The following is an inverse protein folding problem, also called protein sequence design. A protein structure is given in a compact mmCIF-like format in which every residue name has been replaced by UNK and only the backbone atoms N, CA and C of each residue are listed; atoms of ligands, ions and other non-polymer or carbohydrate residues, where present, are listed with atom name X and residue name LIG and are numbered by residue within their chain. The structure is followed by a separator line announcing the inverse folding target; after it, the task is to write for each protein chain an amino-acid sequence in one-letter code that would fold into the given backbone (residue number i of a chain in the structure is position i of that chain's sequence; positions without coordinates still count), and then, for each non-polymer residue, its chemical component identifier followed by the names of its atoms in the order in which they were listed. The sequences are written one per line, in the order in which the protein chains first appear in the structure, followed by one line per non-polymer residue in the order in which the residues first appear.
data_IF_836526265048
#
_entry.id   IF_836526265048
#
_cell.length_a   1.000
_cell.length_b   1.000
_cell.length_c   1.000
_cell.angle_alpha   90.00
_cell.angle_beta   90.00
_cell.angle_gamma   90.00
#
_symmetry.space_group_name_H-M   'P 1'
#
loop_
_entity.id
_entity.type
_entity.pdbx_description
1 polymer ?
#
# COMPACT_ATOMS: atom_id res chain seq x y z
N UNK A 1 -24.29 16.33 -26.41
CA UNK A 1 -24.57 15.99 -25.40
C UNK A 1 -23.95 16.96 -24.10
N UNK A 2 -24.57 17.18 -23.17
CA UNK A 2 -24.03 18.41 -22.20
C UNK A 2 -23.03 17.36 -20.80
N UNK A 3 -21.51 17.40 -21.28
CA UNK A 3 -20.29 17.80 -20.58
C UNK A 3 -19.91 18.33 -20.10
N UNK A 4 -20.30 19.71 -19.09
CA UNK A 4 -19.74 21.02 -19.06
C UNK A 4 -20.97 21.31 -17.84
N UNK A 5 -21.37 20.97 -16.89
CA UNK A 5 -21.89 21.58 -15.73
C UNK A 5 -21.43 20.65 -14.88
N UNK A 6 -19.91 21.71 -13.97
CA UNK A 6 -20.87 22.23 -12.34
C UNK A 6 -20.15 21.51 -11.71
N UNK A 7 -18.79 20.64 -11.48
CA UNK A 7 -17.96 20.61 -10.55
C UNK A 7 -16.76 21.60 -10.13
N UNK A 8 -17.46 22.53 -9.55
CA UNK A 8 -16.06 22.73 -7.92
C UNK A 8 -14.81 23.50 -9.02
N UNK A 9 -15.11 24.90 -9.56
CA UNK A 9 -14.28 26.03 -9.74
C UNK A 9 -13.08 25.66 -9.89
N UNK A 10 -12.90 25.43 -10.93
CA UNK A 10 -11.64 25.51 -12.13
C UNK A 10 -12.33 26.58 -13.36
N UNK A 11 -12.32 27.54 -13.42
CA UNK A 11 -12.56 28.75 -14.43
C UNK A 11 -11.45 28.29 -15.81
N UNK A 12 -12.24 27.21 -16.58
CA UNK A 12 -11.76 27.07 -17.93
C UNK A 12 -11.00 28.62 -18.82
N UNK A 13 -9.63 28.79 -18.97
CA UNK A 13 -9.39 30.17 -19.21
C UNK A 13 -9.58 29.68 -20.83
N UNK A 14 -10.17 30.81 -22.01
CA UNK A 14 -10.31 31.05 -22.89
C UNK A 14 -9.23 30.60 -23.55
N UNK A 15 -9.52 29.82 -25.15
CA UNK A 15 -8.79 28.88 -25.85
C UNK A 15 -7.84 30.15 -27.18
N UNK A 16 -7.17 30.87 -26.23
CA UNK A 16 -6.30 31.89 -26.91
C UNK A 16 -4.79 31.74 -26.12
N UNK A 17 -4.41 30.76 -25.41
CA UNK A 17 -2.88 30.71 -24.41
C UNK A 17 -2.80 29.46 -24.17
N UNK A 18 -3.16 28.12 -25.14
CA UNK A 18 -3.14 27.02 -25.08
C UNK A 18 -1.45 26.67 -25.81
N UNK A 19 -0.59 27.98 -26.24
CA UNK A 19 0.81 27.66 -26.87
C UNK A 19 1.67 27.58 -26.24
N UNK A 20 1.59 28.56 -24.70
CA UNK A 20 2.67 28.39 -23.55
C UNK A 20 2.56 27.90 -22.52
N UNK A 21 0.63 27.67 -21.96
CA UNK A 21 0.32 27.63 -20.72
C UNK A 21 -0.13 25.82 -20.62
N UNK A 22 -0.36 25.91 -21.61
CA UNK A 22 -0.69 24.12 -21.84
C UNK A 22 0.11 23.02 -21.29
N UNK A 23 1.71 23.03 -21.01
CA UNK A 23 2.66 22.46 -20.02
C UNK A 23 2.25 22.90 -18.69
N UNK A 24 2.61 24.40 -18.74
CA UNK A 24 2.62 24.70 -17.37
C UNK A 24 1.42 24.47 -16.59
N UNK A 25 0.01 23.98 -16.77
CA UNK A 25 -1.57 23.78 -16.66
C UNK A 25 -1.30 22.19 -16.19
N UNK A 26 -1.00 21.68 -17.13
CA UNK A 26 -0.94 20.15 -17.34
C UNK A 26 -0.02 19.71 -15.53
N UNK A 27 1.49 20.27 -15.45
CA UNK A 27 1.84 20.16 -14.81
C UNK A 27 1.61 20.29 -13.21
N UNK A 28 0.97 21.66 -13.19
CA UNK A 28 0.18 21.60 -11.75
C UNK A 28 -0.72 20.53 -11.63
N UNK A 29 -1.60 20.42 -12.57
CA UNK A 29 -2.14 19.03 -12.40
C UNK A 29 -1.84 17.57 -12.35
N UNK A 30 -0.63 17.28 -12.93
CA UNK A 30 0.01 16.09 -12.75
C UNK A 30 -0.44 15.89 -10.91
N UNK A 31 0.34 16.31 -9.35
CA UNK A 31 0.33 15.52 -8.79
C UNK A 31 -1.20 15.35 -8.17
N UNK A 32 -1.99 16.48 -8.57
CA UNK A 32 -3.69 16.06 -7.84
C UNK A 32 -4.40 14.92 -8.87
N UNK A 33 -3.92 14.60 -10.04
CA UNK A 33 -4.30 13.55 -10.90
C UNK A 33 -3.24 12.46 -10.73
N UNK A 34 -2.72 12.04 -10.19
CA UNK A 34 -1.71 11.02 -9.75
C UNK A 34 -2.42 10.49 -8.33
N UNK A 35 -2.67 11.40 -7.15
CA UNK A 35 -3.34 11.28 -5.79
C UNK A 35 -4.85 10.39 -6.18
N UNK A 36 -5.35 11.37 -7.34
CA UNK A 36 -7.01 10.54 -7.65
C UNK A 36 -7.17 9.73 -7.98
N UNK A 37 -5.76 8.83 -8.95
CA UNK A 37 -5.25 7.76 -9.40
C UNK A 37 -5.09 6.80 -8.57
N UNK A 38 -3.99 6.79 -7.43
CA UNK A 38 -3.65 6.32 -6.41
C UNK A 38 -5.08 6.09 -5.35
N UNK A 39 -5.78 6.95 -4.95
CA UNK A 39 -6.94 6.79 -4.10
C UNK A 39 -7.86 5.87 -4.69
N UNK A 40 -8.05 5.85 -5.88
CA UNK A 40 -9.35 5.10 -6.59
C UNK A 40 -8.54 3.33 -7.05
N UNK A 41 -7.06 3.70 -6.45
CA UNK A 41 -6.43 2.37 -7.23
C UNK A 41 -6.41 1.06 -5.89
N UNK A 42 -6.30 2.07 -4.69
CA UNK A 42 -6.53 1.56 -3.39
C UNK A 42 -7.68 1.29 -3.04
N UNK A 43 -8.64 1.68 -3.32
CA UNK A 43 -9.61 1.67 -3.16
C UNK A 43 -10.68 0.41 -4.29
N UNK A 44 -9.99 0.08 -5.36
CA UNK A 44 -10.34 -1.21 -5.79
C UNK A 44 -10.09 -2.68 -5.40
N UNK A 45 -8.65 -1.93 -5.02
CA UNK A 45 -7.85 -3.05 -4.35
C UNK A 45 -7.94 -3.45 -2.65
N UNK A 46 -9.26 -2.80 -2.31
CA UNK A 46 -9.23 -2.97 -0.43
C UNK A 46 -9.70 -3.91 0.07
N UNK A 47 -10.35 -4.73 -0.69
CA UNK A 47 -10.79 -6.04 -0.40
C UNK A 47 -9.19 -7.12 -0.44
N UNK A 48 -8.27 -7.14 -1.41
CA UNK A 48 -7.10 -7.30 -1.47
C UNK A 48 -6.16 -6.85 -0.33
N UNK A 49 -5.99 -5.37 -0.37
CA UNK A 49 -5.43 -5.03 0.56
C UNK A 49 -5.80 -6.01 2.15
N UNK A 50 -6.92 -5.80 2.18
CA UNK A 50 -8.01 -6.25 3.38
C UNK A 50 -7.75 -8.57 3.66
N UNK A 51 -7.18 -8.65 2.96
CA UNK A 51 -7.46 -10.07 2.80
C UNK A 51 -5.91 -10.68 2.66
N UNK A 52 -4.92 -9.69 2.39
CA UNK A 52 -2.95 -9.50 2.71
C UNK A 52 -2.99 -9.21 4.08
N UNK A 53 -3.42 -8.30 4.93
CA UNK A 53 -3.42 -8.32 6.06
C UNK A 53 -4.08 -8.80 7.28
N UNK A 54 -5.07 -9.76 6.90
CA UNK A 54 -5.68 -10.52 7.58
C UNK A 54 -4.92 -12.04 7.65
N UNK A 55 -4.44 -12.56 6.39
CA UNK A 55 -3.83 -13.45 6.07
C UNK A 55 -2.53 -13.51 6.94
N UNK A 56 -1.58 -12.37 6.63
CA UNK A 56 -0.37 -11.89 7.84
C UNK A 56 -0.63 -12.28 9.44
N UNK A 57 -1.39 -11.46 9.78
CA UNK A 57 -1.98 -11.18 10.62
C UNK A 57 -2.55 -12.53 11.25
N UNK A 58 -2.98 -13.44 10.83
CA UNK A 58 -3.67 -14.58 11.43
C UNK A 58 -2.54 -15.74 11.30
N UNK A 59 -1.67 -15.58 10.47
CA UNK A 59 -0.59 -16.43 10.39
C UNK A 59 0.66 -15.67 12.21
N UNK A 60 1.09 -14.84 11.46
CA UNK A 60 2.34 -13.97 12.74
C UNK A 60 1.34 -14.19 14.00
N UNK A 61 0.12 -14.33 14.08
CA UNK A 61 -0.42 -14.41 15.75
C UNK A 61 -0.58 -15.83 16.02
N UNK A 62 -0.84 -16.79 14.96
CA UNK A 62 -0.69 -18.38 15.22
C UNK A 62 0.36 -18.71 15.49
N UNK A 63 1.82 -17.89 15.22
CA UNK A 63 3.06 -18.36 15.20
C UNK A 63 3.36 -17.42 16.99
N UNK A 64 3.10 -16.82 17.17
CA UNK A 64 3.25 -15.97 18.32
C UNK A 64 2.32 -17.20 19.52
N UNK A 65 1.12 -17.43 19.44
CA UNK A 65 0.48 -18.54 19.92
C UNK A 65 1.40 -19.67 19.94
N UNK A 66 2.25 -20.71 19.08
CA UNK A 66 2.82 -21.11 19.08
C UNK A 66 4.38 -21.36 20.13
N UNK A 67 4.45 -20.20 20.03
CA UNK A 67 5.56 -20.07 20.77
C UNK A 67 5.63 -19.93 21.88
N UNK A 68 4.77 -19.40 22.38
CA UNK A 68 4.35 -19.27 23.79
C UNK A 68 4.09 -20.61 24.71
N UNK A 69 3.41 -21.18 23.43
CA UNK A 69 2.33 -22.78 23.90
C UNK A 69 3.46 -23.35 24.86
N UNK A 70 4.57 -23.22 23.82
CA UNK A 70 5.79 -24.42 23.49
C UNK A 70 6.97 -24.43 24.84
N UNK A 71 6.29 -22.59 25.05
CA UNK A 71 6.99 -22.07 26.26
C UNK A 71 6.42 -23.12 27.92
N UNK A 72 5.40 -23.12 27.30
CA UNK A 72 4.29 -23.40 28.74
C UNK A 72 4.62 -25.35 28.56
N UNK A 73 4.79 -26.06 27.57
CA UNK A 73 5.01 -27.31 27.56
C UNK A 73 3.14 -27.87 27.26
N UNK A 74 2.66 -26.80 26.60
CA UNK A 74 1.31 -27.72 26.61
C UNK A 74 0.54 -27.81 25.15
N UNK A 75 1.85 -27.28 23.90
CA UNK A 75 1.70 -27.61 22.76
C UNK A 75 1.13 -28.73 22.36
N UNK A 76 -0.06 -28.74 21.81
CA UNK A 76 -0.88 -29.97 20.97
C UNK A 76 -1.64 -29.28 19.05
N UNK A 77 -0.70 -29.11 18.67
CA UNK A 77 -0.59 -29.62 17.27
C UNK A 77 -1.57 -28.70 16.41
N UNK A 78 -2.35 -28.56 16.84
CA UNK A 78 -3.78 -27.63 15.98
C UNK A 78 -3.16 -26.11 15.56
N UNK A 79 -2.94 -25.93 14.82
CA UNK A 79 -2.92 -24.86 13.58
C UNK A 79 -4.15 -23.60 13.38
N UNK A 80 -5.08 -24.45 12.70
CA UNK A 80 -6.35 -24.92 12.92
C UNK A 80 -6.86 -24.19 13.92
N UNK A 81 -7.00 -24.07 15.04
CA UNK A 81 -7.68 -24.46 16.55
C UNK A 81 -7.50 -22.94 16.81
N UNK A 82 -5.68 -22.87 16.65
CA UNK A 82 -4.90 -21.75 17.22
C UNK A 82 -5.46 -20.48 16.32
N UNK A 83 -6.07 -20.45 15.33
CA UNK A 83 -6.32 -19.12 14.19
C UNK A 83 -7.66 -19.26 14.27
N UNK A 84 -8.66 -19.82 14.97
CA UNK A 84 -9.62 -19.31 15.43
C UNK A 84 -9.76 -18.77 17.02
N UNK A 85 -8.89 -19.26 17.32
CA UNK A 85 -8.76 -18.47 18.80
C UNK A 85 -8.36 -16.39 18.19
N UNK A 86 -7.79 -16.35 17.27
CA UNK A 86 -6.81 -15.51 17.25
C UNK A 86 -8.19 -13.66 16.58
N UNK A 87 -9.01 -14.74 15.75
CA UNK A 87 -10.18 -14.21 15.37
C UNK A 87 -11.33 -14.12 16.17
N UNK A 88 -11.55 -14.70 17.65
CA UNK A 88 -12.59 -15.37 18.05
C UNK A 88 -12.70 -13.59 19.61
N UNK A 89 -13.85 -13.47 19.56
CA UNK A 89 -13.59 -12.16 21.53
C UNK A 89 -13.07 -13.03 21.96
N UNK A 90 -12.48 -12.20 22.75
CA UNK A 90 -11.60 -12.19 24.04
C UNK A 90 -11.83 -13.58 24.84
N UNK A 91 -13.10 -13.28 25.40
CA UNK A 91 -14.07 -14.24 26.66
C UNK A 91 -14.01 -15.71 25.77
N UNK A 92 -13.74 -15.44 24.75
CA UNK A 92 -14.23 -17.23 24.12
C UNK A 92 -12.67 -17.62 23.80
N UNK A 93 -11.86 -16.66 23.14
CA UNK A 93 -10.52 -17.12 22.98
C UNK A 93 -10.25 -17.28 24.51
N UNK A 94 -10.16 -16.54 25.64
CA UNK A 94 -9.61 -16.71 27.12
C UNK A 94 -10.20 -18.36 27.55
N UNK A 95 -11.87 -18.86 27.23
CA UNK A 95 -12.85 -19.81 27.60
C UNK A 95 -11.95 -20.89 27.13
N UNK A 96 -11.37 -20.76 25.42
CA UNK A 96 -11.00 -22.04 24.88
C UNK A 96 -9.61 -22.17 25.00
N UNK A 97 -8.53 -21.24 25.83
CA UNK A 97 -6.93 -21.69 25.85
C UNK A 97 -6.89 -21.87 27.39
N UNK A 98 -7.85 -21.30 28.42
CA UNK A 98 -7.84 -21.99 29.82
C UNK A 98 -8.72 -22.79 30.16
N UNK A 99 -9.57 -23.70 28.79
CA UNK A 99 -9.65 -25.09 28.95
C UNK A 99 -9.03 -25.87 28.46
N UNK A 100 -7.93 -25.55 27.40
CA UNK A 100 -6.49 -26.50 26.88
C UNK A 100 -5.75 -26.35 28.04
N UNK A 101 -5.57 -25.66 28.64
CA UNK A 101 -4.06 -25.57 29.99
C UNK A 101 -4.77 -26.74 30.79
N UNK A 102 -6.37 -26.29 31.16
CA UNK A 102 -6.91 -27.04 32.46
C UNK A 102 -6.49 -28.72 31.80
N UNK A 103 -6.97 -29.37 30.93
CA UNK A 103 -6.73 -30.52 30.37
C UNK A 103 -5.46 -31.18 29.91
N UNK A 104 -4.28 -30.01 29.83
CA UNK A 104 -3.31 -30.35 29.57
C UNK A 104 -2.69 -30.97 31.34
N UNK A 105 -3.11 -29.70 32.29
CA UNK A 105 -2.20 -29.52 33.33
C UNK A 105 -2.73 -30.87 33.86
N UNK A 106 -3.87 -31.30 33.93
CA UNK A 106 -4.97 -32.43 34.33
C UNK A 106 -3.91 -33.81 33.80
N UNK A 107 -3.65 -33.59 32.35
CA UNK A 107 -2.92 -34.81 32.42
C UNK A 107 -1.37 -34.83 32.66
N UNK A 108 -0.73 -34.02 32.88
CA UNK A 108 0.69 -34.00 33.39
C UNK A 108 0.55 -34.08 34.94
N UNK A 109 -0.07 -33.37 35.89
CA UNK A 109 -0.38 -33.35 37.36
C UNK A 109 -1.29 -34.71 37.60
N UNK A 110 -1.13 -35.51 37.19
CA UNK A 110 -1.90 -36.75 37.43
C UNK A 110 -1.81 -37.39 38.53
N UNK A 111 -2.11 -37.97 39.84
CA UNK A 111 -1.53 -38.49 40.61
C UNK A 111 -1.00 -39.92 39.99
N UNK A 112 -1.01 -40.32 39.25
CA UNK A 112 -0.35 -41.60 38.45
C UNK A 112 0.73 -41.21 37.74
N UNK A 113 1.34 -39.90 37.40
CA UNK A 113 1.98 -39.69 36.18
C UNK A 113 3.49 -39.99 36.91
N UNK A 114 4.50 -40.04 35.79
CA UNK A 114 5.53 -40.90 35.56
C UNK A 114 6.77 -39.87 36.45
N UNK A 115 7.92 -40.17 36.69
CA UNK A 115 8.27 -38.80 37.71
C UNK A 115 9.04 -37.70 36.44
N UNK A 116 9.10 -37.99 35.61
CA UNK A 116 9.29 -36.66 34.29
C UNK A 116 7.89 -36.23 33.92
N UNK A 117 6.64 -36.39 34.08
CA UNK A 117 5.78 -35.91 33.89
C UNK A 117 5.40 -35.15 35.83
N UNK A 118 5.89 -35.28 36.58
CA UNK A 118 5.77 -34.40 37.78
C UNK A 118 6.09 -33.16 37.23
N UNK A 119 8.09 -33.82 37.04
CA UNK A 119 8.98 -32.24 36.72
C UNK A 119 8.25 -31.35 35.91
N UNK A 120 7.45 -31.96 34.97
CA UNK A 120 6.59 -31.12 33.84
C UNK A 120 5.33 -30.41 34.53
N UNK A 121 4.81 -31.24 35.30
CA UNK A 121 3.21 -30.76 35.97
C UNK A 121 4.20 -29.10 36.99
N UNK A 122 5.32 -29.40 37.81
CA UNK A 122 5.90 -28.66 38.40
C UNK A 122 6.28 -27.12 37.45
N UNK A 123 7.32 -27.74 36.74
CA UNK A 123 7.51 -26.51 35.41
C UNK A 123 6.13 -25.67 34.79
N UNK A 124 5.38 -26.33 34.60
CA UNK A 124 4.18 -25.84 34.37
C UNK A 124 3.18 -24.84 35.25
N UNK A 125 3.17 -25.24 36.51
CA UNK A 125 2.80 -24.37 37.40
C UNK A 125 4.02 -23.76 38.09
N UNK A 126 4.67 -23.35 37.59
CA UNK A 126 5.93 -22.06 37.94
C UNK A 126 5.60 -21.18 36.90
N UNK A 127 5.64 -21.64 35.27
CA UNK A 127 5.37 -20.65 33.78
C UNK A 127 3.66 -19.86 34.02
N UNK A 128 2.80 -21.08 35.10
CA UNK A 128 1.39 -19.99 35.32
C UNK A 128 1.81 -19.14 35.77
N UNK A 129 2.53 -18.93 37.42
CA UNK A 129 2.73 -18.18 38.31
C UNK A 129 1.99 -18.80 39.16
N UNK A 130 1.40 -19.73 39.42
CA UNK A 130 0.49 -20.87 40.23
C UNK A 130 1.53 -20.87 41.81
N UNK A 131 3.14 -21.72 41.19
CA UNK A 131 3.91 -21.58 42.57
C UNK A 131 5.29 -20.77 42.03
N UNK A 132 6.25 -20.59 43.05
CA UNK A 132 7.21 -19.85 43.28
C UNK A 132 8.37 -20.41 42.49
N UNK A 133 9.54 -20.16 41.82
CA UNK A 133 10.42 -20.68 41.56
C UNK A 133 10.95 -22.28 41.73
N UNK A 134 10.93 -22.34 43.18
CA UNK A 134 10.68 -23.36 44.18
C UNK A 134 10.03 -24.66 43.86
N UNK A 135 9.06 -24.51 43.01
CA UNK A 135 7.76 -25.53 43.06
C UNK A 135 7.11 -25.79 44.51
N UNK A 136 6.94 -25.21 45.32
CA UNK A 136 6.78 -25.33 46.30
C UNK A 136 5.60 -24.60 47.16
N UNK A 137 5.74 -22.87 47.00
CA UNK A 137 5.47 -22.11 47.63
C UNK A 137 4.37 -21.45 46.22
N UNK A 138 2.79 -21.20 47.35
CA UNK A 138 1.70 -21.03 46.53
C UNK A 138 1.87 -19.23 46.33
N UNK A 139 2.11 -18.70 44.94
CA UNK A 139 1.73 -17.46 44.44
C UNK A 139 0.53 -16.83 44.46
N UNK A 140 0.20 -17.22 43.23
CA UNK A 140 -1.48 -17.29 43.25
C UNK A 140 -2.33 -18.56 42.68
N UNK A 141 -3.58 -17.92 43.30
CA UNK A 141 -4.56 -19.46 43.09
C UNK A 141 -5.02 -19.68 41.93
N UNK A 142 -4.99 -20.32 41.62
CA UNK A 142 -5.18 -21.37 39.86
C UNK A 142 -6.04 -20.48 39.34
N UNK A 143 -7.15 -20.61 39.87
CA UNK A 143 -8.55 -20.07 39.44
C UNK A 143 -8.16 -18.19 38.77
N UNK A 144 -6.65 -17.49 38.95
CA UNK A 144 -6.83 -16.14 38.58
C UNK A 144 -5.05 -16.27 37.63
N UNK A 145 -4.33 -17.01 38.13
CA UNK A 145 -3.05 -17.55 37.70
C UNK A 145 -3.11 -17.67 36.10
N UNK A 146 -4.02 -18.63 35.85
CA UNK A 146 -4.51 -18.84 34.41
C UNK A 146 -5.06 -18.33 33.69
N UNK A 147 -6.20 -17.50 33.99
CA UNK A 147 -6.70 -16.15 33.10
C UNK A 147 -5.69 -15.26 32.84
N UNK A 148 -4.86 -15.23 33.99
CA UNK A 148 -4.25 -13.80 33.64
C UNK A 148 -2.90 -14.08 32.95
N UNK A 149 -2.31 -15.36 32.82
CA UNK A 149 -0.87 -15.60 32.15
C UNK A 149 -1.82 -16.01 30.58
N UNK A 150 -3.17 -16.38 30.02
CA UNK A 150 -4.20 -16.61 29.18
C UNK A 150 -4.37 -15.71 28.35
N UNK A 151 -4.52 -14.32 29.55
CA UNK A 151 -4.42 -12.82 28.57
C UNK A 151 -3.32 -12.54 28.26
N UNK A 152 -2.46 -12.44 28.82
CA UNK A 152 -1.21 -12.17 28.62
C UNK A 152 -0.59 -12.64 27.00
N UNK A 153 -0.83 -14.18 27.25
CA UNK A 153 -0.47 -14.76 25.86
C UNK A 153 -1.21 -14.02 24.51
N UNK A 154 -2.80 -14.13 24.66
CA UNK A 154 -3.31 -13.37 23.37
C UNK A 154 -2.62 -12.23 23.51
N UNK A 155 -2.48 -10.99 24.59
CA UNK A 155 -2.45 -9.74 23.92
C UNK A 155 -1.20 -9.87 23.10
N UNK A 156 -0.06 -10.23 23.24
CA UNK A 156 0.92 -10.44 22.69
C UNK A 156 0.48 -11.21 21.31
N UNK A 157 -0.27 -12.48 21.72
CA UNK A 157 -0.22 -12.52 20.39
C UNK A 157 -1.22 -12.09 19.14
N UNK A 158 -2.19 -11.32 19.62
CA UNK A 158 -2.97 -10.17 19.36
C UNK A 158 -2.04 -8.86 18.84
N UNK A 159 -1.20 -8.59 19.45
CA UNK A 159 0.04 -7.46 19.31
C UNK A 159 1.11 -7.91 18.23
N UNK A 160 1.23 -9.24 18.00
CA UNK A 160 2.32 -9.91 16.70
C UNK A 160 1.51 -10.05 15.38
N UNK A 161 -0.30 -10.14 15.29
CA UNK A 161 -1.18 -10.17 14.57
C UNK A 161 -1.21 -8.56 13.87
N UNK A 162 -1.69 -7.54 15.06
CA UNK A 162 -2.28 -6.43 14.45
C UNK A 162 -1.15 -6.05 13.83
N UNK A 163 0.84 -6.18 14.29
CA UNK A 163 1.83 -5.42 14.11
C UNK A 163 1.76 -6.45 12.47
N UNK A 164 1.76 -7.57 12.20
CA UNK A 164 2.21 -8.23 11.04
C UNK A 164 0.92 -7.76 10.33
N UNK A 165 -0.44 -7.90 10.58
CA UNK A 165 -1.69 -6.96 9.55
C UNK A 165 -1.30 -5.95 9.11
N UNK A 166 -0.59 -4.71 10.33
CA UNK A 166 -0.17 -3.53 9.34
C UNK A 166 0.70 -3.38 8.41
N UNK A 167 1.79 -4.26 9.05
CA UNK A 167 2.92 -4.29 7.71
C UNK A 167 2.53 -4.66 6.18
N UNK A 168 1.71 -5.95 6.31
CA UNK A 168 1.39 -6.10 5.02
C UNK A 168 0.52 -5.22 4.70
N UNK A 169 -0.27 -4.54 5.57
CA UNK A 169 -1.14 -3.96 4.33
C UNK A 169 -0.05 -2.58 3.81
N UNK A 170 0.74 -1.69 4.84
CA UNK A 170 1.78 -0.81 4.28
C UNK A 170 2.38 -1.53 2.88
N UNK A 171 2.97 -2.76 3.02
CA UNK A 171 3.74 -3.62 1.66
C UNK A 171 2.75 -3.54 0.75
N UNK A 172 1.89 -3.71 0.88
CA UNK A 172 0.51 -3.71 -0.37
C UNK A 172 0.09 -2.33 -1.03
N UNK A 173 -0.21 -1.53 -0.10
CA UNK A 173 -0.48 -0.18 -0.28
C UNK A 173 0.75 0.66 -0.91
N UNK A 174 1.87 0.22 -0.48
CA UNK A 174 3.17 1.38 -0.81
C UNK A 174 3.03 0.68 -2.55
N UNK A 175 3.60 -0.95 -2.81
CA UNK A 175 3.32 -1.60 -4.09
C UNK A 175 2.55 -0.72 -5.24
N UNK A 176 0.79 -0.88 -4.45
CA UNK A 176 0.33 -0.69 -5.40
C UNK A 176 0.47 1.17 -5.89
N UNK A 177 1.19 1.60 -4.88
CA UNK A 177 1.14 3.45 -5.08
C UNK A 177 2.27 3.50 -6.48
N UNK A 178 3.37 2.43 -5.91
CA UNK A 178 4.85 2.48 -6.65
C UNK A 178 4.27 2.35 -8.33
N UNK A 179 3.24 0.65 -8.41
CA UNK A 179 2.87 0.80 -9.86
C UNK A 179 1.76 1.77 -10.41
N UNK A 180 1.25 2.60 -9.65
CA UNK A 180 0.36 3.22 -10.33
C UNK A 180 1.06 4.41 -10.38
N UNK A 181 2.08 5.10 -9.60
CA UNK A 181 3.00 5.89 -10.08
C UNK A 181 4.19 5.98 -11.10
N UNK A 182 4.24 4.57 -11.58
CA UNK A 182 5.14 4.78 -12.59
C UNK A 182 4.47 4.32 -14.27
N UNK A 183 3.23 3.42 -13.62
CA UNK A 183 2.26 3.71 -14.86
C UNK A 183 1.38 5.13 -15.47
N UNK A 184 1.33 5.83 -14.35
CA UNK A 184 0.71 7.50 -14.59
C UNK A 184 2.13 8.06 -14.88
N UNK A 185 3.43 8.13 -14.83
CA UNK A 185 4.51 8.63 -15.45
C UNK A 185 4.60 8.13 -16.76
N UNK A 186 4.98 6.76 -16.74
CA UNK A 186 4.60 6.65 -18.31
C UNK A 186 4.23 7.18 -19.20
N UNK A 187 2.46 7.19 -18.69
CA UNK A 187 1.36 7.72 -19.76
C UNK A 187 1.80 9.01 -19.69
N UNK A 188 1.97 9.96 -18.86
CA UNK A 188 2.10 11.09 -18.98
C UNK A 188 3.36 11.87 -19.75
N UNK A 189 4.46 10.96 -19.53
CA UNK A 189 6.10 11.16 -20.56
C UNK A 189 5.51 10.93 -22.28
N UNK A 190 4.76 9.40 -22.38
CA UNK A 190 4.35 9.36 -23.63
C UNK A 190 3.29 10.65 -24.52
N UNK A 191 2.73 10.87 -23.51
CA UNK A 191 1.10 12.12 -24.00
C UNK A 191 2.34 13.62 -24.33
N UNK A 192 2.67 13.57 -23.76
CA UNK A 192 3.92 15.00 -23.90
C UNK A 192 4.97 14.71 -24.76
N UNK A 193 5.78 13.55 -24.91
CA UNK A 193 6.62 13.20 -26.00
C UNK A 193 5.41 13.03 -27.62
N UNK A 194 4.70 12.81 -27.24
CA UNK A 194 3.62 13.39 -28.34
C UNK A 194 3.43 14.56 -28.92
N UNK A 195 2.65 15.48 -28.15
CA UNK A 195 3.10 17.32 -28.23
C UNK A 195 3.70 17.48 -28.73
N UNK A 196 5.12 17.45 -28.20
CA UNK A 196 6.26 17.97 -28.61
C UNK A 196 6.57 17.87 -29.68
N UNK A 197 6.21 16.27 -30.22
CA UNK A 197 6.67 16.05 -31.60
C UNK A 197 5.70 17.02 -32.59
N UNK A 198 4.38 17.05 -32.44
CA UNK A 198 3.42 17.67 -32.66
C UNK A 198 3.72 19.38 -33.07
N UNK A 199 4.44 19.87 -32.08
CA UNK A 199 4.69 21.36 -31.96
C UNK A 199 6.34 21.73 -32.59
N UNK A 200 7.32 20.31 -33.06
CA UNK A 200 8.15 20.66 -33.31
C UNK A 200 8.07 20.66 -35.33
N UNK A 201 6.52 19.27 -35.45
CA UNK A 201 6.21 19.42 -36.73
C UNK A 201 5.78 20.70 -37.18
N UNK A 202 5.38 21.43 -36.86
CA UNK A 202 4.10 23.10 -36.76
C UNK A 202 5.53 23.76 -36.92
N UNK A 203 6.16 24.12 -36.14
CA UNK A 203 7.53 24.86 -36.03
C UNK A 203 8.24 24.77 -37.72
N UNK A 204 8.30 23.68 -38.13
CA UNK A 204 9.01 23.13 -39.07
C UNK A 204 8.34 23.73 -40.54
N UNK A 205 7.04 23.08 -40.57
CA UNK A 205 6.22 23.58 -41.70
C UNK A 205 6.41 25.21 -41.71
N UNK A 206 6.68 25.85 -40.65
CA UNK A 206 6.22 27.63 -40.63
C UNK A 206 7.49 28.24 -40.84
N UNK A 207 9.07 27.10 -40.65
CA UNK A 207 9.82 27.50 -41.29
C UNK A 207 10.24 27.44 -42.84
N UNK A 208 9.87 26.06 -43.23
CA UNK A 208 9.61 26.13 -44.81
C UNK A 208 9.23 27.31 -45.87
N UNK A 209 7.72 27.68 -45.16
CA UNK A 209 7.17 28.54 -45.37
C UNK A 209 7.86 29.81 -45.50
N UNK A 210 8.38 30.20 -44.48
CA UNK A 210 9.15 31.53 -44.15
C UNK A 210 10.32 31.65 -45.64
N UNK A 211 11.49 30.07 -45.27
CA UNK A 211 12.27 30.22 -46.45
C UNK A 211 11.68 30.75 -47.74
N UNK A 212 10.16 29.50 -48.15
CA UNK A 212 9.88 29.85 -49.40
C UNK A 212 9.43 31.44 -49.79
N UNK A 213 8.75 31.92 -49.02
CA UNK A 213 8.24 33.06 -49.14
C UNK A 213 9.91 34.28 -49.17
N UNK A 214 10.79 34.16 -48.21
CA UNK A 214 11.68 34.50 -48.43
C UNK A 214 12.29 34.96 -50.51
N UNK A 215 12.51 33.24 -50.29
CA UNK A 215 12.85 33.50 -52.16
C UNK A 215 12.29 34.13 -53.03
N UNK A 216 11.13 33.60 -52.67
CA UNK A 216 9.77 34.12 -53.84
C UNK A 216 9.73 35.81 -53.24
N UNK A 217 9.88 36.33 -52.34
CA UNK A 217 9.94 37.88 -51.96
C UNK A 217 11.11 38.21 -52.91
N UNK A 218 12.29 37.57 -52.54
CA UNK A 218 13.76 38.27 -53.14
C UNK A 218 13.54 38.38 -54.46
N UNK A 219 13.04 37.47 -54.97
CA UNK A 219 12.76 37.16 -56.70
C UNK A 219 11.69 38.51 -57.15
N UNK A 220 10.72 38.33 -56.18
CA UNK A 220 10.06 39.54 -56.88
C UNK A 220 10.47 40.79 -56.92
N UNK A 221 11.33 41.28 -55.92
CA UNK A 221 11.90 42.49 -55.53
C UNK A 221 12.90 42.58 -56.85
N UNK A 222 13.52 41.60 -56.83
CA UNK A 222 15.03 41.45 -58.33
C UNK A 222 14.19 41.62 -59.70
N UNK A 223 13.16 41.01 -60.10
CA UNK A 223 12.14 41.58 -61.12
C UNK A 223 11.75 43.04 -61.59
N UNK A 224 11.26 43.60 -60.12
CA UNK A 224 10.52 45.29 -60.20
C UNK A 224 11.92 45.95 -60.22
N UNK A 225 13.25 45.73 -59.64
CA UNK A 225 14.42 46.62 -60.15
C UNK A 225 15.16 46.54 -61.28
N UNK A 226 14.60 45.22 -61.79
CA UNK A 226 15.40 44.84 -63.41
C UNK A 226 14.04 45.77 -64.64
N UNK A 227 12.92 45.60 -63.90
CA UNK A 227 12.11 46.53 -64.51
C UNK A 227 12.42 48.35 -64.66
N UNK A 228 12.61 48.87 -63.54
CA UNK A 228 13.01 50.42 -63.26
C UNK A 228 14.24 50.85 -64.22
N UNK A 229 15.06 49.70 -64.53
CA UNK A 229 16.28 49.93 -65.07
C UNK A 229 16.13 49.99 -66.50
N UNK A 230 14.77 49.50 -66.99
CA UNK A 230 14.74 49.51 -68.45
C UNK A 230 13.84 50.74 -68.99
N UNK A 231 13.12 50.94 -68.32
CA UNK A 231 12.26 52.39 -68.13
C UNK A 231 13.23 53.05 -68.22
N UNK A 232 14.33 53.61 -67.40
CA UNK A 232 15.21 54.50 -67.66
C UNK A 232 16.08 54.77 -68.97
N UNK A 233 16.35 53.36 -69.32
CA UNK A 233 17.16 53.28 -70.71
C UNK A 233 16.50 53.88 -72.18
N UNK A 234 15.35 53.98 -71.69
CA UNK A 234 13.95 53.75 -73.22
C UNK A 234 13.74 55.81 -73.00
N UNK A 235 13.97 56.71 -71.87
CA UNK A 235 13.91 57.91 -72.11
C UNK A 235 14.56 58.86 -71.96
N UNK A 236 16.46 57.99 -72.40
CA UNK A 236 17.53 59.06 -72.92
C UNK A 236 17.23 58.36 -74.65
#
# INVERSE_FOLDING_TARGET
MKCAQNLGGIVAPSSGVLAGIAEGALIVWKPGALDAAIAAALKVNDAMISAAANAAGLQAGIDALIEELKTLTIYKGDAKLLGSIIGSKNNTALTMISNIINERKSELCSFNAHSSLDGMCTKLKISLRIVESNGRTPLLPENTAIPQKVNAILTEARGAADAAAKSARETVTTGITEKETVLFEAGFNSSISSINAAIIAIVVIILVMVIIYKILRYRRKKKMKKKLQYIKLLEE
#
